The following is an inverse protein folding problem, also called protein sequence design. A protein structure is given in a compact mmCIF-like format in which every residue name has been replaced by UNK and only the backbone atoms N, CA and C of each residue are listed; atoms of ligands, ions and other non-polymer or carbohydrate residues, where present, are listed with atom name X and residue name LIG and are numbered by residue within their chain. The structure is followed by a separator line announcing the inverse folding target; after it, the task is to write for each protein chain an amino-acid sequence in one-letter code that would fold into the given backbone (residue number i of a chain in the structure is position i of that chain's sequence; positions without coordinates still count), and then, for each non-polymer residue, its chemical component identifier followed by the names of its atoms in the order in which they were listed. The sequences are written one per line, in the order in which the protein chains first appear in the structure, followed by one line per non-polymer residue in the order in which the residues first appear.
data_IF_712019057019
#
_entry.id   IF_712019057019
#
_cell.length_a   1.000
_cell.length_b   1.000
_cell.length_c   1.000
_cell.angle_alpha   90.00
_cell.angle_beta   90.00
_cell.angle_gamma   90.00
#
_symmetry.space_group_name_H-M   'P 1'
#
loop_
_entity.id
_entity.type
_entity.pdbx_description
1 polymer ?
#
# COMPACT_ATOMS: atom_id res chain seq x y z
N UNK A 1 -30.06 -71.48 44.69
CA UNK A 1 -30.83 -70.83 43.34
C UNK A 1 -30.77 -69.48 43.53
N UNK A 2 -29.82 -68.56 43.64
CA UNK A 2 -30.17 -67.40 43.53
C UNK A 2 -29.54 -66.61 42.79
N UNK A 3 -30.00 -65.65 41.54
CA UNK A 3 -29.45 -64.82 40.58
C UNK A 3 -29.42 -63.20 41.54
N UNK A 4 -28.43 -63.05 40.95
CA UNK A 4 -28.04 -61.78 41.95
C UNK A 4 -27.82 -60.58 40.42
N UNK A 5 -28.88 -59.97 39.80
CA UNK A 5 -28.79 -58.59 39.43
C UNK A 5 -27.63 -57.70 39.94
N UNK A 6 -26.63 -57.33 38.91
CA UNK A 6 -25.70 -56.53 39.03
C UNK A 6 -25.95 -55.28 37.88
N UNK A 7 -26.18 -53.83 38.63
CA UNK A 7 -26.94 -52.99 37.82
C UNK A 7 -25.36 -51.99 37.41
N UNK A 8 -25.33 -51.90 36.11
CA UNK A 8 -24.17 -50.85 35.84
C UNK A 8 -24.46 -49.72 35.52
N UNK A 9 -24.51 -48.80 36.80
CA UNK A 9 -24.79 -47.45 36.31
C UNK A 9 -24.02 -46.62 35.15
N UNK A 10 -24.42 -46.16 34.08
CA UNK A 10 -23.47 -45.57 32.92
C UNK A 10 -23.38 -44.25 33.32
N UNK A 11 -22.49 -43.31 33.63
CA UNK A 11 -22.18 -41.97 33.88
C UNK A 11 -21.95 -41.54 32.46
N UNK A 12 -22.78 -40.31 32.04
CA UNK A 12 -22.56 -39.79 30.79
C UNK A 12 -22.02 -38.40 31.31
N UNK A 13 -20.73 -38.27 31.03
CA UNK A 13 -19.77 -36.87 30.76
C UNK A 13 -20.67 -36.09 29.49
N UNK A 14 -20.93 -35.38 30.11
CA UNK A 14 -22.18 -34.05 29.50
C UNK A 14 -20.26 -33.45 28.69
N UNK A 15 -19.61 -33.55 27.61
CA UNK A 15 -18.48 -32.28 27.50
C UNK A 15 -19.53 -31.26 26.80
N UNK A 16 -19.19 -30.16 27.27
CA UNK A 16 -19.75 -28.78 27.20
C UNK A 16 -18.39 -28.24 26.28
N UNK A 17 -18.78 -27.83 24.96
CA UNK A 17 -18.09 -27.19 24.14
C UNK A 17 -17.56 -25.94 24.53
N UNK A 18 -16.36 -26.00 25.11
CA UNK A 18 -15.96 -24.23 24.99
C UNK A 18 -16.09 -23.29 23.93
N UNK A 19 -16.97 -22.78 23.38
CA UNK A 19 -16.63 -21.78 22.36
C UNK A 19 -15.71 -20.51 22.59
N UNK A 20 -14.59 -21.10 22.71
CA UNK A 20 -13.56 -19.59 22.45
C UNK A 20 -13.96 -18.69 21.66
N UNK A 21 -14.65 -17.46 22.57
CA UNK A 21 -15.18 -16.66 21.80
C UNK A 21 -13.96 -15.94 20.99
N UNK A 22 -13.57 -15.87 20.02
CA UNK A 22 -12.66 -15.16 18.63
C UNK A 22 -13.25 -13.58 19.21
N UNK A 23 -13.00 -13.01 20.17
CA UNK A 23 -13.49 -11.56 20.01
C UNK A 23 -12.81 -10.79 18.85
N UNK A 24 -14.12 -10.10 18.57
CA UNK A 24 -13.90 -10.34 16.93
C UNK A 24 -13.15 -8.14 16.87
N UNK A 25 -12.05 -8.65 17.15
CA UNK A 25 -10.88 -7.50 16.85
C UNK A 25 -11.62 -6.39 16.41
N UNK A 26 -12.40 -5.21 16.88
CA UNK A 26 -12.88 -4.41 16.08
C UNK A 26 -12.24 -3.26 15.37
N UNK A 27 -12.80 -3.51 13.88
CA UNK A 27 -11.30 -3.33 12.78
C UNK A 27 -11.20 -1.39 13.16
N UNK A 28 -10.11 -1.48 13.14
CA UNK A 28 -9.76 0.01 13.42
C UNK A 28 -10.37 1.05 11.81
N UNK A 29 -10.99 1.75 12.38
CA UNK A 29 -11.11 3.05 11.69
C UNK A 29 -10.03 3.52 10.12
N UNK A 30 -11.15 3.71 9.08
CA UNK A 30 -9.81 4.71 8.11
C UNK A 30 -9.79 5.85 8.13
N UNK A 31 -9.10 6.83 8.18
CA UNK A 31 -9.01 8.37 8.09
C UNK A 31 -10.26 9.24 7.76
N UNK A 32 -10.66 8.60 7.01
CA UNK A 32 -12.07 9.56 6.69
C UNK A 32 -13.41 9.28 7.75
N UNK A 33 -13.52 7.92 8.18
CA UNK A 33 -14.42 7.06 9.45
C UNK A 33 -13.75 8.43 10.77
N UNK A 34 -13.25 9.32 10.86
CA UNK A 34 -12.69 9.88 11.83
C UNK A 34 -13.21 11.42 11.53
N UNK A 35 -13.70 11.50 10.05
CA UNK A 35 -13.15 12.93 10.06
C UNK A 35 -12.41 13.40 9.29
N UNK A 36 -11.03 13.10 9.19
CA UNK A 36 -9.80 13.44 7.93
C UNK A 36 -10.25 13.25 7.11
N UNK A 37 -10.57 14.59 6.18
CA UNK A 37 -10.93 14.48 4.56
C UNK A 37 -9.84 15.07 3.85
N UNK A 38 -8.90 14.47 2.81
CA UNK A 38 -8.12 15.09 1.99
C UNK A 38 -8.42 15.33 1.06
N UNK A 39 -8.50 16.62 0.68
CA UNK A 39 -8.20 17.24 -0.85
C UNK A 39 -9.49 17.76 -1.44
N UNK A 40 -10.03 18.00 -2.40
CA UNK A 40 -11.39 18.13 -3.05
C UNK A 40 -12.47 17.19 -3.97
N UNK A 41 -11.51 16.49 -4.83
CA UNK A 41 -12.33 15.35 -5.20
C UNK A 41 -12.96 14.32 -4.60
N UNK A 42 -14.11 13.81 -5.45
CA UNK A 42 -14.92 12.78 -4.52
C UNK A 42 -13.93 11.31 -4.82
N UNK A 43 -14.04 10.63 -3.47
CA UNK A 43 -13.28 9.26 -3.95
C UNK A 43 -14.55 8.10 -4.90
N UNK A 44 -13.96 7.39 -5.12
CA UNK A 44 -14.51 6.27 -5.85
C UNK A 44 -15.34 5.47 -4.26
N UNK A 45 -15.94 4.02 -5.32
CA UNK A 45 -16.84 3.33 -5.02
C UNK A 45 -16.21 2.78 -3.16
N UNK A 46 -15.14 2.52 -3.62
CA UNK A 46 -13.89 1.81 -2.44
C UNK A 46 -13.10 2.46 -1.67
N UNK A 47 -13.20 3.34 -2.32
CA UNK A 47 -11.89 4.58 -1.97
C UNK A 47 -10.45 4.09 -1.91
N UNK A 48 -10.37 3.13 -3.09
CA UNK A 48 -9.20 1.68 -3.04
C UNK A 48 -8.45 2.12 -4.51
N UNK A 49 -7.31 1.62 -4.72
CA UNK A 49 -6.80 1.37 -6.25
C UNK A 49 -7.47 0.53 -7.17
N UNK A 50 -8.59 0.09 -6.60
CA UNK A 50 -9.34 -1.16 -7.34
C UNK A 50 -10.18 -0.33 -7.48
N UNK A 51 -10.58 0.56 -7.48
CA UNK A 51 -11.42 1.39 -8.42
C UNK A 51 -11.55 1.98 -10.18
N UNK A 52 -9.50 1.76 -10.32
CA UNK A 52 -9.63 1.83 -11.45
C UNK A 52 -9.86 0.10 -12.23
N UNK A 53 -10.57 0.71 -12.95
CA UNK A 53 -11.29 -0.75 -13.70
C UNK A 53 -10.28 -1.47 -14.24
N UNK A 54 -10.35 -3.09 -13.90
CA UNK A 54 -9.63 -3.99 -14.14
C UNK A 54 -8.46 -4.37 -12.86
N UNK A 55 -8.21 -3.32 -12.16
CA UNK A 55 -7.20 -3.97 -11.45
C UNK A 55 -7.84 -4.93 -10.06
N UNK A 56 -6.87 -4.70 -9.67
CA UNK A 56 -6.88 -6.15 -8.92
C UNK A 56 -6.14 -6.20 -7.82
N UNK A 57 -6.27 -6.08 -6.15
CA UNK A 57 -5.05 -6.71 -5.07
C UNK A 57 -5.13 -7.84 -4.69
N UNK A 58 -4.12 -8.63 -3.84
CA UNK A 58 -4.18 -9.83 -3.04
C UNK A 58 -2.75 -9.52 -2.18
N UNK A 59 -2.87 -10.27 -0.98
CA UNK A 59 -2.26 -10.16 0.37
C UNK A 59 -1.90 -11.80 0.78
N UNK A 60 -1.04 -11.72 1.08
CA UNK A 60 -0.41 -12.86 2.01
C UNK A 60 0.18 -12.42 2.91
N UNK A 61 -0.05 -12.21 4.18
CA UNK A 61 0.67 -12.24 5.52
C UNK A 61 1.34 -13.48 5.94
N UNK A 62 2.27 -13.24 5.87
CA UNK A 62 3.59 -14.34 7.10
C UNK A 62 4.13 -13.60 8.19
N UNK A 63 3.73 -14.35 8.95
CA UNK A 63 3.59 -14.50 10.61
C UNK A 63 4.15 -15.69 11.20
N UNK A 64 5.50 -15.92 11.73
CA UNK A 64 6.09 -17.34 11.95
C UNK A 64 7.00 -17.31 13.70
N UNK A 65 6.62 -17.98 14.20
CA UNK A 65 7.79 -17.45 15.61
C UNK A 65 7.40 -16.17 16.66
N UNK A 66 8.48 -16.07 17.09
CA UNK A 66 8.68 -14.41 17.42
C UNK A 66 9.37 -13.54 16.55
N UNK A 67 10.24 -14.12 15.35
CA UNK A 67 10.78 -13.05 14.79
C UNK A 67 10.54 -12.80 13.35
N UNK A 68 9.56 -13.20 12.44
CA UNK A 68 8.70 -13.02 11.08
C UNK A 68 7.11 -12.22 11.37
N UNK A 69 7.81 -11.20 10.72
CA UNK A 69 6.73 -9.83 10.95
C UNK A 69 6.48 -9.56 8.97
N UNK A 70 6.18 -10.46 7.90
CA UNK A 70 6.11 -9.76 6.70
C UNK A 70 5.26 -10.39 6.04
N UNK A 71 4.95 -9.93 4.44
CA UNK A 71 4.42 -10.58 3.69
C UNK A 71 4.56 -10.04 2.21
N UNK A 72 3.46 -10.54 1.31
CA UNK A 72 3.42 -10.10 0.25
C UNK A 72 2.35 -9.25 -0.03
N UNK A 73 2.34 -8.43 -1.04
CA UNK A 73 1.11 -7.58 -1.81
C UNK A 73 1.69 -7.83 -3.61
N UNK A 74 0.08 -8.20 -4.02
CA UNK A 74 0.10 -8.29 -5.08
C UNK A 74 -1.13 -6.84 -6.09
N UNK A 75 -0.60 -6.33 -7.11
CA UNK A 75 -1.03 -5.47 -7.83
C UNK A 75 -1.20 -5.95 -9.37
N UNK A 76 -2.74 -6.70 -9.29
CA UNK A 76 -2.58 -6.56 -11.12
C UNK A 76 -3.09 -5.68 -11.71
N UNK A 77 -2.61 -5.48 -12.82
CA UNK A 77 -3.36 -3.93 -13.65
C UNK A 77 -4.55 -4.39 -14.56
N UNK A 78 -4.44 -5.88 -15.11
CA UNK A 78 -5.96 -6.36 -15.93
C UNK A 78 -5.98 -7.91 -15.83
N UNK A 79 -7.01 -7.92 -15.90
CA UNK A 79 -7.27 -9.56 -16.30
C UNK A 79 -6.63 -10.41 -17.17
N UNK A 80 -6.54 -9.93 -17.95
CA UNK A 80 -6.12 -10.18 -19.28
C UNK A 80 -4.09 -10.87 -19.48
N UNK A 81 -4.00 -11.49 -20.31
CA UNK A 81 -2.86 -11.62 -20.02
C UNK A 81 -1.81 -10.32 -20.54
N UNK A 82 -1.17 -10.19 -19.25
CA UNK A 82 -0.39 -8.90 -19.05
C UNK A 82 1.03 -8.68 -20.33
N UNK A 83 1.51 -10.22 -20.28
CA UNK A 83 2.64 -10.37 -21.49
C UNK A 83 2.25 -9.85 -22.76
N UNK A 84 0.98 -10.37 -23.21
CA UNK A 84 0.19 -10.43 -24.45
C UNK A 84 0.13 -8.72 -24.43
N UNK A 85 -0.85 -7.98 -23.56
CA UNK A 85 -1.04 -6.60 -23.58
C UNK A 85 -0.74 -6.24 -22.60
N UNK A 86 0.69 -5.43 -22.33
CA UNK A 86 1.29 -4.58 -21.20
C UNK A 86 0.46 -3.43 -21.28
N UNK A 87 0.80 -2.89 -19.96
CA UNK A 87 0.06 -1.45 -19.71
C UNK A 87 1.12 -0.26 -20.19
N UNK A 88 0.83 0.67 -20.61
CA UNK A 88 1.82 1.84 -20.49
C UNK A 88 2.17 2.12 -18.88
N UNK A 89 3.64 2.16 -18.32
CA UNK A 89 3.63 2.68 -17.16
C UNK A 89 4.82 3.23 -17.21
N UNK A 90 5.79 3.71 -15.90
CA UNK A 90 6.73 4.91 -15.73
C UNK A 90 7.17 4.47 -14.27
N UNK A 91 8.68 4.18 -13.73
CA UNK A 91 8.75 4.47 -12.27
C UNK A 91 9.89 5.44 -11.88
N UNK A 92 8.98 6.42 -11.02
CA UNK A 92 9.90 7.40 -10.82
C UNK A 92 10.51 7.13 -9.52
N UNK A 93 12.11 7.67 -9.82
CA UNK A 93 12.51 7.22 -8.23
C UNK A 93 12.34 8.80 -7.49
N UNK A 94 11.92 8.62 -6.19
CA UNK A 94 11.61 9.91 -5.81
C UNK A 94 13.12 10.11 -4.55
N UNK A 95 13.22 9.53 -4.15
CA UNK A 95 15.17 8.35 -3.23
C UNK A 95 15.33 7.50 -3.65
N UNK A 96 16.07 6.99 -3.75
CA UNK A 96 17.00 6.04 -4.57
C UNK A 96 17.60 5.12 -3.33
N UNK A 97 17.21 4.90 -2.22
CA UNK A 97 18.13 4.21 -1.57
C UNK A 97 17.10 2.82 -1.09
N UNK A 98 17.21 1.94 -1.94
CA UNK A 98 16.88 0.29 -1.88
C UNK A 98 16.51 -0.39 -3.42
N UNK A 99 15.64 -1.52 -2.98
CA UNK A 99 15.60 -2.49 -4.69
C UNK A 99 14.34 -2.08 -5.01
N UNK A 100 14.20 -2.14 -6.51
CA UNK A 100 13.30 -2.11 -7.43
C UNK A 100 13.52 -3.04 -8.33
N UNK A 101 13.23 -4.15 -8.88
CA UNK A 101 13.44 -5.16 -9.78
C UNK A 101 12.39 -4.68 -11.19
N UNK A 102 13.02 -4.98 -12.04
CA UNK A 102 12.44 -4.52 -13.15
C UNK A 102 12.43 -3.06 -13.77
N UNK A 103 12.52 -2.31 -12.59
CA UNK A 103 13.32 -0.69 -13.16
C UNK A 103 13.59 -0.13 -14.61
N UNK A 104 14.62 -0.64 -14.57
CA UNK A 104 15.46 -0.49 -16.02
C UNK A 104 14.67 -0.48 -17.52
N UNK A 105 14.10 -1.61 -16.99
CA UNK A 105 13.35 -2.49 -18.40
C UNK A 105 11.89 -1.47 -18.45
N UNK A 106 11.27 -0.90 -17.78
CA UNK A 106 10.07 -0.03 -17.47
C UNK A 106 10.37 1.14 -17.57
N UNK A 107 11.56 2.34 -17.99
CA UNK A 107 12.12 3.18 -18.18
C UNK A 107 12.24 2.87 -19.62
N UNK A 108 13.10 1.77 -20.28
CA UNK A 108 13.43 1.64 -21.46
C UNK A 108 12.43 1.63 -22.29
N UNK A 109 10.98 0.72 -22.05
CA UNK A 109 10.05 0.78 -22.72
C UNK A 109 8.45 1.28 -22.57
N UNK A 110 8.21 2.23 -21.64
CA UNK A 110 7.72 2.85 -20.99
C UNK A 110 6.24 1.79 -20.59
N UNK A 111 6.66 0.51 -20.10
CA UNK A 111 5.40 -0.32 -20.28
C UNK A 111 5.71 -1.64 -19.04
N UNK A 112 4.76 -2.40 -18.23
CA UNK A 112 4.78 -3.32 -17.51
C UNK A 112 4.26 -4.44 -18.23
N UNK A 113 4.65 -5.45 -18.00
CA UNK A 113 4.34 -6.45 -18.43
C UNK A 113 3.84 -7.77 -17.83
N UNK A 114 4.02 -7.53 -16.00
CA UNK A 114 3.84 -8.07 -15.20
C UNK A 114 2.71 -8.07 -14.33
N UNK A 115 2.13 -8.08 -13.12
CA UNK A 115 1.75 -7.71 -11.73
C UNK A 115 3.09 -6.66 -11.19
N UNK A 116 2.89 -6.29 -10.24
CA UNK A 116 3.62 -5.34 -9.35
C UNK A 116 3.59 -6.11 -8.19
N UNK A 117 4.84 -6.38 -7.38
CA UNK A 117 4.42 -7.23 -6.40
C UNK A 117 5.71 -5.99 -5.42
N UNK A 118 4.85 -6.11 -3.79
CA UNK A 118 5.65 -5.43 -3.05
C UNK A 118 5.47 -6.55 -1.39
N UNK A 119 6.77 -6.36 -0.92
CA UNK A 119 7.64 -7.22 -0.19
C UNK A 119 8.38 -6.65 0.92
N UNK A 120 9.59 -7.48 1.89
CA UNK A 120 10.26 -7.16 2.02
C UNK A 120 11.84 -7.11 1.91
N UNK A 121 12.74 -6.41 2.21
CA UNK A 121 13.89 -5.78 1.22
C UNK A 121 14.63 -6.98 0.77
N UNK A 122 14.78 -7.98 1.55
CA UNK A 122 15.44 -8.79 1.18
C UNK A 122 14.63 -10.62 0.30
N UNK A 123 13.64 -10.16 0.31
CA UNK A 123 12.59 -11.07 -0.03
C UNK A 123 12.49 -10.53 -1.77
N UNK A 124 12.82 -9.58 -2.23
CA UNK A 124 12.81 -9.60 -3.75
C UNK A 124 13.26 -10.37 -4.48
N UNK A 125 14.34 -11.24 -4.13
CA UNK A 125 14.93 -12.07 -5.48
C UNK A 125 14.30 -13.21 -5.37
N UNK A 126 13.50 -13.53 -3.70
CA UNK A 126 12.58 -14.65 -3.98
C UNK A 126 10.95 -14.40 -4.85
N UNK A 127 10.63 -13.08 -4.47
CA UNK A 127 9.09 -13.09 -5.00
C UNK A 127 9.52 -12.78 -6.42
N UNK A 128 10.43 -12.20 -7.07
CA UNK A 128 10.64 -11.95 -8.60
C UNK A 128 11.02 -13.36 -9.32
N UNK A 129 11.31 -14.43 -8.53
CA UNK A 129 11.51 -15.28 -9.59
C UNK A 129 10.36 -16.05 -9.01
N UNK A 130 9.71 -16.34 -8.03
CA UNK A 130 8.28 -16.82 -7.64
C UNK A 130 7.54 -16.21 -9.05
N UNK A 131 7.35 -14.68 -9.09
CA UNK A 131 6.04 -14.10 -10.64
C UNK A 131 6.22 -14.57 -11.47
N UNK A 132 7.74 -14.71 -12.09
CA UNK A 132 8.12 -15.33 -13.36
C UNK A 132 8.14 -16.87 -13.22
N UNK A 133 7.84 -17.92 -12.35
CA UNK A 133 7.41 -19.18 -12.41
C UNK A 133 6.05 -19.56 -12.62
N UNK A 134 5.22 -18.62 -11.57
CA UNK A 134 4.03 -18.32 -11.81
C UNK A 134 3.40 -17.80 -13.37
N UNK A 135 4.05 -16.74 -13.57
CA UNK A 135 3.56 -16.17 -15.39
C UNK A 135 3.95 -17.17 -16.38
N UNK A 136 5.10 -18.19 -16.51
CA UNK A 136 5.65 -19.13 -17.26
C UNK A 136 4.59 -20.05 -16.98
N UNK A 137 3.70 -20.47 -16.37
CA UNK A 137 2.86 -21.41 -15.44
C UNK A 137 1.02 -20.95 -15.99
N UNK A 138 0.61 -19.75 -16.99
CA UNK A 138 -0.03 -19.31 -16.97
C UNK A 138 -0.45 -19.84 -18.91
N UNK A 139 -1.64 -20.21 -18.82
CA UNK A 139 -2.00 -21.09 -19.90
C UNK A 139 -1.61 -20.03 -21.65
N UNK A 140 -0.96 -20.53 -22.20
CA UNK A 140 -0.83 -20.30 -23.77
C UNK A 140 0.74 -19.46 -23.53
N UNK A 141 0.99 -19.54 -22.42
CA UNK A 141 2.37 -18.86 -22.21
C UNK A 141 3.83 -19.29 -23.00
N UNK A 142 4.09 -18.27 -23.84
CA UNK A 142 5.22 -18.83 -24.62
C UNK A 142 7.09 -18.11 -24.56
N UNK A 143 6.77 -17.08 -24.07
CA UNK A 143 8.11 -15.96 -23.78
C UNK A 143 9.22 -17.08 -23.60
N UNK A 144 10.30 -16.52 -23.40
CA UNK A 144 11.41 -16.68 -23.28
C UNK A 144 11.94 -16.03 -22.00
N UNK A 145 11.54 -14.58 -21.60
CA UNK A 145 11.64 -13.96 -21.08
C UNK A 145 10.86 -13.07 -20.22
N UNK A 146 10.92 -12.52 -19.06
CA UNK A 146 9.77 -11.64 -18.36
C UNK A 146 10.57 -10.80 -17.35
N UNK A 147 10.37 -9.37 -17.42
CA UNK A 147 10.76 -8.42 -16.41
C UNK A 147 10.26 -8.25 -14.93
N UNK A 148 9.88 -9.35 -14.22
CA UNK A 148 9.42 -8.90 -12.80
C UNK A 148 9.27 -7.76 -12.66
N UNK A 149 8.40 -6.86 -12.00
CA UNK A 149 8.38 -5.83 -11.47
C UNK A 149 7.87 -6.02 -9.75
N UNK A 150 8.93 -5.69 -9.15
CA UNK A 150 8.93 -6.16 -7.18
C UNK A 150 9.77 -4.68 -6.55
N UNK A 151 8.88 -4.11 -5.82
CA UNK A 151 8.96 -3.31 -5.00
C UNK A 151 9.08 -3.54 -3.22
N UNK A 152 9.92 -3.06 -2.69
CA UNK A 152 10.43 -3.36 -1.19
C UNK A 152 10.56 -2.18 -0.36
N UNK A 153 10.16 -2.78 0.41
CA UNK A 153 10.38 -1.86 2.07
C UNK A 153 11.22 -2.68 3.45
N UNK A 154 12.05 -2.57 4.20
CA UNK A 154 12.74 -2.60 4.96
C UNK A 154 11.83 -2.82 6.36
N UNK A 155 11.23 -3.89 6.80
CA UNK A 155 10.80 -4.68 7.93
C UNK A 155 11.73 -5.16 8.77
N UNK A 156 12.94 -5.16 9.07
CA UNK A 156 13.82 -5.94 9.70
C UNK A 156 13.76 -5.27 11.73
N UNK A 157 13.04 -4.33 11.68
CA UNK A 157 12.84 -3.95 12.98
C UNK A 157 12.31 -5.04 14.14
N UNK A 158 11.27 -6.16 12.94
CA UNK A 158 10.14 -6.91 13.63
C UNK A 158 10.35 -8.15 13.12
N UNK A 159 11.07 -7.97 12.03
CA UNK A 159 11.51 -9.15 10.99
C UNK A 159 12.22 -9.69 10.61
N UNK A 160 13.23 -11.65 10.81
CA UNK A 160 14.32 -11.63 10.44
C UNK A 160 14.51 -12.20 8.74
N UNK A 161 14.89 -10.56 8.32
CA UNK A 161 14.84 -10.84 6.30
C UNK A 161 16.27 -11.76 6.34
N UNK A 162 16.78 -12.21 7.38
CA UNK A 162 18.13 -13.53 6.28
C UNK A 162 17.47 -14.44 6.65
N UNK A 163 16.27 -14.85 7.62
CA UNK A 163 15.64 -16.18 7.00
C UNK A 163 14.62 -16.71 5.73
N UNK A 164 14.63 -15.21 4.77
CA UNK A 164 14.12 -15.47 3.62
C UNK A 164 12.50 -15.68 3.83
N UNK A 165 11.85 -15.36 4.80
CA UNK A 165 10.71 -15.38 4.87
C UNK A 165 9.45 -15.62 4.03
N UNK A 166 9.43 -14.65 2.76
CA UNK A 166 8.50 -15.04 2.36
C UNK A 166 8.96 -16.21 1.19
N UNK A 167 8.01 -17.35 0.63
CA UNK A 167 8.28 -18.44 -0.35
C UNK A 167 7.39 -18.30 -1.41
N UNK A 168 7.90 -19.13 -2.63
CA UNK A 168 6.90 -19.42 -3.30
C UNK A 168 5.64 -18.88 -3.74
N UNK A 169 5.03 -20.15 -2.91
CA UNK A 169 3.44 -20.17 -2.54
C UNK A 169 3.04 -18.91 -1.67
N UNK A 170 3.68 -18.20 -0.82
CA UNK A 170 3.05 -16.82 -0.51
C UNK A 170 3.20 -16.05 -1.58
N UNK A 171 3.84 -16.04 -2.66
CA UNK A 171 3.65 -14.85 -4.12
C UNK A 171 2.64 -15.72 -4.45
N UNK A 172 2.58 -16.86 -4.87
CA UNK A 172 1.25 -17.54 -5.84
C UNK A 172 -0.38 -17.09 -5.07
N UNK A 173 -0.04 -17.47 -3.57
CA UNK A 173 -0.99 -16.67 -2.67
C UNK A 173 -1.71 -15.44 -2.92
N UNK A 174 -0.41 -14.84 -2.91
CA UNK A 174 -1.19 -13.51 -3.00
C UNK A 174 -1.93 -12.56 -4.51
N UNK A 175 -1.29 -13.50 -5.72
CA UNK A 175 -1.34 -13.56 -7.09
C UNK A 175 -2.57 -13.89 -7.61
N UNK A 176 -3.17 -15.03 -7.13
CA UNK A 176 -4.32 -15.86 -7.14
C UNK A 176 -5.64 -15.36 -6.40
N UNK A 177 -5.25 -14.93 -5.15
CA UNK A 177 -6.01 -14.17 -4.05
C UNK A 177 -6.58 -12.66 -4.72
N UNK A 178 -5.93 -12.37 -5.58
CA UNK A 178 -5.77 -11.04 -5.81
C UNK A 178 -7.53 -10.97 -6.70
N UNK A 179 -7.85 -9.35 -6.04
CA UNK A 179 -9.64 -9.49 -6.25
C UNK A 179 -9.78 -7.76 -6.53
N UNK A 180 -10.70 -7.08 -7.15
CA UNK A 180 -11.47 -6.00 -7.25
C UNK A 180 -12.13 -5.99 -5.62
N UNK A 181 -12.82 -4.74 -5.69
CA UNK A 181 -13.25 -4.04 -4.83
C UNK A 181 -12.76 -3.79 -3.61
N UNK A 182 -13.47 -3.85 -2.29
CA UNK A 182 -12.34 -2.76 -1.32
C UNK A 182 -11.24 -4.25 -0.60
N UNK A 183 -9.77 -3.23 -0.05
CA UNK A 183 -8.60 -3.76 -0.06
C UNK A 183 -8.83 -3.62 1.41
N UNK A 184 -7.85 -4.75 1.95
CA UNK A 184 -7.27 -4.81 3.42
C UNK A 184 -6.12 -3.85 3.45
N UNK A 185 -6.18 -3.07 4.47
CA UNK A 185 -4.94 -1.79 4.83
C UNK A 185 -4.59 -2.69 5.92
N UNK A 186 -3.54 -1.60 6.70
CA UNK A 186 -2.59 -1.50 8.07
C UNK A 186 -1.64 -3.25 7.83
N UNK A 187 -1.32 -3.49 8.82
CA UNK A 187 -0.65 -4.55 9.28
C UNK A 187 -0.88 -5.88 8.35
N UNK A 188 -0.90 -5.69 6.64
CA UNK A 188 -1.26 -6.82 5.82
C UNK A 188 -0.11 -6.71 5.45
N UNK A 189 0.16 -8.42 4.52
CA UNK A 189 0.65 -8.39 3.10
C UNK A 189 2.09 -7.75 3.56
N UNK A 190 2.57 -6.98 2.01
CA UNK A 190 4.16 -6.58 2.51
C UNK A 190 4.25 -5.22 3.46
N UNK A 191 3.15 -4.84 3.77
CA UNK A 191 2.79 -3.92 5.51
C UNK A 191 2.93 -4.65 6.67
N UNK A 192 2.93 -5.78 6.58
CA UNK A 192 2.65 -6.46 8.19
C UNK A 192 3.95 -6.01 9.25
N UNK A 193 4.88 -6.02 8.37
CA UNK A 193 6.22 -5.56 9.50
C UNK A 193 6.85 -4.23 9.50
N UNK A 194 5.94 -3.41 8.76
CA UNK A 194 6.51 -2.12 8.78
C UNK A 194 6.15 -0.89 9.48
N UNK A 195 7.11 0.04 9.57
CA UNK A 195 7.09 1.60 10.58
C UNK A 195 6.79 2.66 9.54
N UNK A 196 6.16 3.47 9.92
CA UNK A 196 6.02 4.93 9.35
C UNK A 196 5.58 6.39 10.15
N UNK A 197 6.53 7.17 10.15
CA UNK A 197 6.33 8.72 11.09
C UNK A 197 6.14 8.08 12.69
N UNK A 198 6.95 7.32 12.85
CA UNK A 198 7.33 7.07 14.07
C UNK A 198 6.29 6.02 14.77
N UNK A 199 5.13 5.46 13.76
CA UNK A 199 4.41 4.51 14.07
C UNK A 199 4.37 3.36 13.19
N UNK A 200 3.61 2.34 13.78
CA UNK A 200 3.19 1.19 12.94
C UNK A 200 2.52 1.73 11.31
N UNK A 201 3.53 1.31 10.65
CA UNK A 201 2.90 1.49 9.01
C UNK A 201 1.86 0.62 8.30
N UNK A 202 2.17 0.21 7.18
CA UNK A 202 1.50 -0.42 6.66
C UNK A 202 1.26 -0.78 5.32
N UNK A 203 0.08 -1.48 4.63
CA UNK A 203 -0.70 -0.85 3.53
C UNK A 203 -1.91 0.03 3.84
N UNK A 204 -1.98 1.09 2.74
CA UNK A 204 -3.11 2.03 2.28
C UNK A 204 -3.06 2.05 1.72
N UNK A 205 -4.34 2.66 0.66
CA UNK A 205 -4.90 2.82 -0.38
C UNK A 205 -6.18 3.93 -0.05
N UNK A 206 -6.23 4.70 -1.43
CA UNK A 206 -7.48 5.64 -2.03
C UNK A 206 -7.15 5.59 -2.86
N UNK A 207 -8.58 6.05 -3.78
CA UNK A 207 -8.58 6.92 -4.64
C UNK A 207 -9.37 8.57 -5.10
N UNK A 208 -9.68 8.74 -6.12
CA UNK A 208 -10.19 9.83 -6.53
C UNK A 208 -10.88 9.76 -7.61
N UNK A 209 -12.25 9.84 -8.32
CA UNK A 209 -12.76 10.44 -9.18
C UNK A 209 -13.07 11.67 -9.50
N UNK A 210 -12.72 11.58 -11.04
CA UNK A 210 -13.02 13.62 -11.76
C UNK A 210 -14.07 13.44 -11.96
N UNK A 211 -14.65 14.64 -11.88
CA UNK A 211 -16.20 14.75 -12.63
C UNK A 211 -15.93 14.99 -13.98
N UNK A 212 -17.20 14.67 -14.85
CA UNK A 212 -17.16 14.24 -16.22
C UNK A 212 -16.70 15.73 -16.90
N UNK A 213 -16.68 16.80 -16.50
CA UNK A 213 -16.24 18.11 -16.95
C UNK A 213 -14.70 17.68 -16.84
N UNK A 214 -14.00 17.27 -16.30
CA UNK A 214 -12.52 17.00 -16.02
C UNK A 214 -12.10 15.56 -16.77
N UNK A 215 -12.71 14.94 -17.55
CA UNK A 215 -12.76 14.11 -18.37
C UNK A 215 -12.97 12.44 -17.82
N UNK A 216 -13.96 12.55 -16.55
CA UNK A 216 -14.43 11.59 -15.64
C UNK A 216 -13.68 10.44 -14.92
N UNK A 217 -12.07 10.55 -15.06
CA UNK A 217 -10.84 9.72 -15.12
C UNK A 217 -11.07 8.97 -13.74
N UNK A 218 -10.74 8.06 -13.04
CA UNK A 218 -10.00 7.19 -11.70
C UNK A 218 -8.85 7.53 -11.43
N UNK A 219 -8.28 8.04 -10.50
CA UNK A 219 -6.92 7.78 -9.88
C UNK A 219 -7.28 7.03 -8.82
N UNK A 220 -6.38 5.97 -8.73
CA UNK A 220 -6.29 4.99 -7.27
C UNK A 220 -4.78 4.47 -7.11
N UNK A 221 -4.46 4.97 -5.62
CA UNK A 221 -3.46 4.55 -5.45
C UNK A 221 -3.46 3.91 -4.01
N UNK A 222 -2.05 2.61 -3.94
CA UNK A 222 -1.85 2.04 -2.87
C UNK A 222 -0.43 2.36 -2.02
N UNK A 223 0.14 2.29 -1.30
CA UNK A 223 1.47 2.65 -0.77
C UNK A 223 1.51 1.28 0.78
N UNK A 224 2.73 0.99 0.02
CA UNK A 224 3.51 0.32 1.66
C UNK A 224 4.26 1.49 2.16
N UNK A 225 4.15 1.64 3.42
CA UNK A 225 5.07 3.11 4.22
C UNK A 225 5.45 2.17 4.96
N UNK A 226 7.12 2.74 5.01
CA UNK A 226 8.18 2.38 5.76
C UNK A 226 9.24 3.02 5.85
N UNK A 227 8.49 4.89 6.53
CA UNK A 227 9.71 6.12 6.67
C UNK A 227 9.59 6.55 7.57
N UNK A 228 10.37 7.59 7.85
CA UNK A 228 10.86 8.42 8.50
C UNK A 228 9.72 9.77 8.50
N UNK A 229 9.67 10.95 9.50
CA UNK A 229 9.21 12.24 9.25
C UNK A 229 8.44 12.74 10.32
N UNK A 230 7.93 13.82 10.25
CA UNK A 230 6.66 14.86 11.42
C UNK A 230 5.76 14.17 11.20
N UNK A 231 5.23 13.82 11.39
CA UNK A 231 3.40 13.49 11.22
C UNK A 231 2.68 14.17 11.36
N UNK A 232 2.43 14.68 10.05
CA UNK A 232 1.06 16.22 9.30
C UNK A 232 0.03 15.48 9.05
N UNK A 233 -1.07 15.46 9.77
CA UNK A 233 -2.39 15.38 9.02
C UNK A 233 -3.51 16.21 8.99
N UNK A 234 -3.95 17.18 7.48
CA UNK A 234 -4.24 18.22 7.04
C UNK A 234 -3.68 19.36 8.01
N UNK A 235 -2.27 19.56 7.69
CA UNK A 235 -1.72 20.58 8.20
C UNK A 235 -1.79 20.55 10.13
N UNK A 236 -2.30 19.62 10.48
CA UNK A 236 -2.15 19.54 12.23
C UNK A 236 -0.65 18.56 12.53
N UNK A 237 0.21 19.32 13.16
CA UNK A 237 1.28 18.82 13.80
C UNK A 237 1.12 17.41 14.66
N UNK A 238 0.81 16.31 14.37
CA UNK A 238 0.21 15.40 15.15
C UNK A 238 1.62 14.50 15.42
N UNK A 239 2.83 14.41 15.12
CA UNK A 239 4.01 14.00 15.48
C UNK A 239 4.58 14.78 16.21
N UNK A 240 4.90 16.05 16.59
CA UNK A 240 5.13 16.25 17.60
C UNK A 240 4.68 16.73 19.12
N UNK A 241 2.87 16.85 18.77
CA UNK A 241 1.83 16.75 19.79
C UNK A 241 1.74 15.14 20.44
N UNK A 242 2.10 14.45 20.16
CA UNK A 242 2.10 12.94 20.24
C UNK A 242 4.08 12.28 20.71
N UNK A 243 4.73 13.09 20.52
CA UNK A 243 6.23 13.43 20.77
C UNK A 243 6.75 12.13 19.80
N UNK A 244 6.77 12.19 18.89
CA UNK A 244 7.26 10.91 18.12
C UNK A 244 7.57 12.22 16.53
N UNK A 245 8.48 12.69 16.29
CA UNK A 245 9.53 13.43 15.09
C UNK A 245 10.35 13.49 15.41
N UNK A 246 11.54 13.32 14.29
CA UNK A 246 12.69 13.25 14.04
C UNK A 246 13.33 14.10 14.67
N UNK A 247 15.13 13.93 14.90
CA UNK A 247 15.76 14.69 15.85
C UNK A 247 15.46 15.20 17.10
N UNK A 248 14.40 15.03 17.74
CA UNK A 248 13.86 15.17 19.08
C UNK A 248 14.71 15.35 19.70
N UNK A 249 15.64 13.95 19.94
CA UNK A 249 17.03 13.65 21.44
C UNK A 249 17.78 15.05 21.57
N UNK A 250 18.26 15.67 19.96
CA UNK A 250 19.08 16.36 19.49
C UNK A 250 18.47 17.75 19.89
N UNK A 251 17.39 18.16 19.56
CA UNK A 251 16.75 19.29 20.05
C UNK A 251 16.70 19.55 21.38
N UNK A 252 16.61 18.52 22.11
CA UNK A 252 16.53 18.76 23.54
C UNK A 252 18.08 18.49 24.23
N UNK A 253 18.95 18.58 23.40
CA UNK A 253 20.11 18.75 23.88
C UNK A 253 21.04 17.04 24.87
N UNK A 254 19.86 16.26 24.67
CA UNK A 254 20.99 15.17 24.61
C UNK A 254 21.59 14.11 23.93
N UNK A 255 22.84 13.98 24.07
CA UNK A 255 23.54 13.20 22.66
C UNK A 255 23.17 12.77 21.98
N UNK A 256 23.14 12.49 20.92
CA UNK A 256 22.58 10.92 19.64
C UNK A 256 23.34 9.84 20.37
N UNK A 257 22.05 8.50 20.48
CA UNK A 257 22.74 7.51 20.76
C UNK A 257 23.99 6.89 19.76
N UNK A 258 24.98 6.56 20.99
CA UNK A 258 26.01 6.37 20.31
C UNK A 258 25.84 4.66 19.28
N UNK A 259 25.69 5.29 18.07
CA UNK A 259 25.49 4.31 17.19
C UNK A 259 24.17 4.37 16.28
N UNK A 260 24.70 5.17 15.43
CA UNK A 260 23.48 5.06 13.86
C UNK A 260 22.00 5.22 13.80
N UNK A 261 21.12 5.36 15.48
CA UNK A 261 19.82 5.67 14.98
C UNK A 261 19.37 6.64 13.74
N UNK A 262 20.53 7.32 13.11
CA UNK A 262 20.11 8.00 12.66
C UNK A 262 20.18 7.68 11.13
N UNK A 263 21.08 6.20 11.10
CA UNK A 263 21.05 5.39 10.02
C UNK A 263 19.59 4.35 9.69
N UNK A 264 19.10 4.33 11.29
CA UNK A 264 18.33 2.92 11.80
C UNK A 264 16.96 3.26 11.30
N UNK A 265 16.16 4.73 10.58
CA UNK A 265 15.55 4.64 9.95
C UNK A 265 15.54 4.50 8.49
N UNK A 266 15.45 3.05 8.59
CA UNK A 266 15.60 2.94 6.99
C UNK A 266 14.69 3.06 6.60
N UNK A 267 14.20 4.31 6.50
CA UNK A 267 12.92 4.32 5.35
C UNK A 267 12.69 3.70 4.21
N UNK A 268 11.44 3.85 3.63
CA UNK A 268 11.21 3.32 2.04
C UNK A 268 9.64 3.36 1.93
N UNK A 269 9.44 3.85 1.14
CA UNK A 269 7.78 3.52 0.28
C UNK A 269 7.71 3.57 -1.31
N UNK A 270 6.99 2.49 -1.23
CA UNK A 270 6.75 1.97 -2.18
C UNK A 270 5.11 2.59 -2.59
N UNK A 271 5.21 3.38 -3.79
CA UNK A 271 3.49 3.58 -4.16
C UNK A 271 3.57 3.34 -5.81
N UNK A 272 2.37 2.91 -5.66
CA UNK A 272 1.37 2.40 -6.68
C UNK A 272 0.39 3.01 -7.53
N UNK A 273 0.49 3.91 -8.37
CA UNK A 273 -0.68 5.00 -8.88
C UNK A 273 -1.24 3.99 -10.31
N UNK A 274 -2.40 3.63 -10.19
CA UNK A 274 -3.15 3.47 -11.39
C UNK A 274 -4.04 4.05 -11.84
N UNK A 275 -4.49 4.81 -12.89
CA UNK A 275 -5.53 5.36 -13.53
C UNK A 275 -5.90 4.31 -14.96
N UNK A 276 -7.66 4.84 -15.25
CA UNK A 276 -7.90 4.63 -16.24
C UNK A 276 -7.84 5.60 -17.38
N UNK A 277 -7.33 6.74 -17.51
CA UNK A 277 -7.17 7.87 -18.21
C UNK A 277 -5.83 7.12 -18.98
N UNK A 278 -5.90 7.81 -20.32
CA UNK A 278 -5.29 7.34 -21.37
C UNK A 278 -3.69 7.89 -21.54
N UNK A 279 -2.69 7.43 -21.13
CA UNK A 279 -1.51 8.17 -20.38
C UNK A 279 -0.78 7.48 -21.41
N UNK A 280 0.36 8.47 -21.78
CA UNK A 280 1.24 7.57 -22.67
C UNK A 280 2.41 7.53 -20.92
N UNK A 281 3.39 6.83 -21.11
CA UNK A 281 4.65 6.51 -20.01
C UNK A 281 5.12 7.91 -19.77
N UNK A 282 5.95 8.72 -20.47
CA UNK A 282 6.13 10.16 -20.16
C UNK A 282 4.86 11.31 -19.26
N UNK A 283 3.27 11.01 -19.68
CA UNK A 283 2.59 11.46 -18.48
C UNK A 283 2.40 10.47 -17.59
N UNK A 284 2.78 9.48 -17.67
CA UNK A 284 2.65 8.48 -16.10
C UNK A 284 3.83 9.09 -15.45
N UNK A 285 5.13 9.50 -15.76
CA UNK A 285 6.03 9.61 -15.08
C UNK A 285 5.58 11.42 -14.36
N UNK A 286 4.64 12.14 -15.40
CA UNK A 286 4.53 13.41 -14.64
C UNK A 286 3.47 13.18 -13.20
N UNK A 287 3.25 11.88 -13.68
CA UNK A 287 2.72 11.13 -12.27
C UNK A 287 2.74 10.99 -11.17
N UNK A 288 3.50 10.51 -11.03
CA UNK A 288 4.68 10.08 -10.34
C UNK A 288 5.24 11.20 -9.62
N UNK A 289 5.85 11.96 -10.17
CA UNK A 289 6.38 13.15 -9.26
C UNK A 289 5.44 13.66 -8.55
N UNK A 290 3.55 13.58 -9.02
CA UNK A 290 3.08 14.40 -7.95
C UNK A 290 2.87 12.98 -6.56
N UNK A 291 2.63 11.90 -6.85
CA UNK A 291 2.90 10.86 -5.64
C UNK A 291 3.57 11.37 -4.74
N UNK A 292 4.48 11.81 -4.82
CA UNK A 292 5.83 12.07 -4.00
C UNK A 292 5.19 13.25 -3.54
N UNK A 293 4.79 14.24 -4.25
CA UNK A 293 3.95 15.73 -3.75
C UNK A 293 3.15 14.83 -2.48
N UNK A 294 2.10 14.53 -2.96
CA UNK A 294 1.43 13.58 -1.93
C UNK A 294 1.67 12.88 -0.75
N UNK A 295 3.35 12.10 -0.90
CA UNK A 295 3.86 11.52 0.48
C UNK A 295 4.32 12.70 1.39
N UNK A 296 5.13 13.81 0.65
CA UNK A 296 5.72 14.87 1.36
C UNK A 296 4.67 15.85 2.34
N UNK A 297 2.91 15.86 1.88
CA UNK A 297 2.39 16.54 2.78
C UNK A 297 1.92 15.80 3.79
N UNK A 298 2.35 14.96 4.38
CA UNK A 298 2.38 13.76 5.09
C UNK A 298 3.15 13.68 6.31
N UNK A 299 4.38 14.68 5.83
CA UNK A 299 5.93 15.07 7.08
C UNK A 299 6.76 14.32 6.42
N UNK A 300 7.04 13.19 5.67
CA UNK A 300 8.33 12.57 4.90
C UNK A 300 9.05 14.06 4.45
N UNK A 301 10.21 13.94 4.31
CA UNK A 301 11.44 14.80 3.80
C UNK A 301 12.15 14.30 2.71
N UNK A 302 11.23 12.45 2.51
CA UNK A 302 12.45 11.32 1.91
C UNK A 302 13.76 11.75 2.34
N UNK A 303 14.09 10.94 3.71
CA UNK A 303 15.69 11.18 4.73
C UNK A 303 16.83 10.04 3.50
N UNK A 304 17.84 10.36 3.96
CA UNK A 304 19.16 9.79 2.82
C UNK A 304 18.95 8.07 3.14
N UNK A 305 18.32 7.47 3.62
CA UNK A 305 18.60 5.86 4.06
C UNK A 305 17.16 5.68 3.43
N UNK A 306 16.03 6.59 2.98
CA UNK A 306 14.45 6.05 2.45
C UNK A 306 14.76 5.39 0.64
N UNK A 307 13.75 4.50 0.40
CA UNK A 307 13.72 4.18 -0.89
C UNK A 307 12.33 4.49 -1.14
N UNK A 308 12.31 5.66 -2.15
CA UNK A 308 10.90 6.38 -2.27
C UNK A 308 10.75 6.14 -3.43
N UNK A 309 9.48 4.86 -4.47
CA UNK A 309 9.52 4.44 -5.75
C UNK A 309 8.04 4.77 -5.83
N UNK A 310 7.75 5.26 -7.15
CA UNK A 310 6.69 5.34 -7.80
C UNK A 310 6.19 4.60 -9.01
N UNK A 311 5.16 3.55 -8.97
CA UNK A 311 4.71 2.74 -9.72
C UNK A 311 3.57 2.98 -10.57
N UNK A 312 4.06 4.10 -11.46
CA UNK A 312 2.36 4.25 -11.92
C UNK A 312 1.79 3.86 -13.59
N UNK A 313 1.24 3.01 -13.68
CA UNK A 313 0.29 3.01 -14.98
C UNK A 313 -0.91 3.35 -15.36
N UNK A 314 -1.35 2.75 -16.62
CA UNK A 314 -2.84 3.19 -17.35
C UNK A 314 -3.32 2.16 -17.31
N UNK A 315 -4.57 1.75 -16.98
CA UNK A 315 -5.07 0.40 -17.97
C UNK A 315 -6.41 0.91 -18.82
N UNK A 316 -6.21 2.32 -19.07
CA UNK A 316 -7.08 2.25 -20.60
C UNK A 316 -6.50 1.24 -21.60
N UNK A 317 -7.79 0.63 -22.22
CA UNK A 317 -7.30 -0.62 -23.46
C UNK A 317 -6.66 0.42 -24.57
N UNK A 318 -7.28 1.84 -24.80
CA UNK A 318 -6.80 2.43 -26.06
C UNK A 318 -5.11 2.71 -25.89
N UNK A 319 -4.47 2.46 -24.98
CA UNK A 319 -3.36 2.79 -24.56
C UNK A 319 -2.40 0.97 -24.25
N UNK A 320 -2.49 0.29 -24.35
CA UNK A 320 -2.28 -1.10 -24.40
C UNK A 320 -1.86 -1.03 -25.73
N UNK A 321 0.10 -1.94 -25.35
CA UNK A 321 0.70 -2.56 -26.58
C UNK A 321 0.40 -3.89 -27.06
N UNK A 322 -0.54 -4.20 -27.50
CA UNK A 322 -0.57 -5.39 -28.30
C UNK A 322 0.29 -5.94 -28.89
N UNK A 323 1.33 -7.03 -28.15
CA UNK A 323 2.26 -7.40 -29.06
C UNK A 323 2.52 -8.56 -30.23
N UNK A 324 1.01 -8.64 -30.43
CA UNK A 324 0.59 -9.57 -31.72
C UNK A 324 0.37 -8.54 -33.19
N UNK A 325 0.98 -7.64 -32.66
CA UNK A 325 0.39 -6.82 -33.74
C UNK A 325 2.00 -6.57 -34.63
N UNK A 326 1.60 -7.06 -36.00
CA UNK A 326 2.97 -6.33 -36.59
C UNK A 326 2.75 -5.08 -37.62
N UNK A 327 2.03 -4.14 -36.98
CA UNK A 327 1.44 -2.83 -37.75
C UNK A 327 1.72 -1.74 -37.00
N UNK A 328 2.16 -0.82 -37.19
CA UNK A 328 2.05 0.69 -36.47
C UNK A 328 0.76 0.43 -35.72
N UNK A 329 1.13 0.70 -34.59
CA UNK A 329 -0.31 0.88 -33.49
C UNK A 329 -0.72 2.36 -33.19
N UNK A 330 -1.65 2.49 -32.84
CA UNK A 330 -2.33 3.68 -32.50
C UNK A 330 -2.69 4.17 -31.32
N UNK A 331 -2.34 4.37 -30.24
CA UNK A 331 -2.24 4.95 -29.06
C UNK A 331 -3.60 6.42 -28.04
N UNK A 332 -4.13 6.20 -28.08
CA UNK A 332 -4.24 7.57 -27.32
C UNK A 332 -3.74 8.38 -26.32
N UNK A 333 -3.30 9.67 -26.07
CA UNK A 333 -2.97 10.74 -25.12
C UNK A 333 -3.37 11.94 -25.02
N UNK A 334 -3.69 11.99 -23.36
CA UNK A 334 -4.32 12.86 -22.86
C UNK A 334 -3.55 14.68 -23.39
N UNK A 335 -4.40 15.30 -23.84
CA UNK A 335 -3.84 16.89 -24.34
C UNK A 335 -2.80 17.41 -22.77
N UNK A 336 -1.95 17.77 -22.61
CA UNK A 336 -1.19 18.51 -21.71
C UNK A 336 -1.98 19.02 -20.78
N UNK A 337 -3.33 20.29 -21.68
CA UNK A 337 -3.90 20.77 -20.65
C UNK A 337 -4.75 20.16 -19.85
N UNK A 338 -5.32 19.13 -19.98
CA UNK A 338 -6.27 17.90 -19.37
C UNK A 338 -5.78 17.32 -18.17
N UNK A 339 -4.06 17.23 -17.90
CA UNK A 339 -3.86 16.85 -16.99
C UNK A 339 -3.49 17.38 -15.52
N UNK A 340 -4.02 18.63 -15.61
CA UNK A 340 -3.77 18.95 -13.97
C UNK A 340 -4.47 18.58 -12.94
N UNK A 341 -5.99 17.75 -13.67
CA UNK A 341 -6.90 17.42 -12.40
C UNK A 341 -6.15 16.31 -11.97
N UNK A 342 -5.45 15.33 -12.80
CA UNK A 342 -5.24 13.56 -12.46
C UNK A 342 -4.09 14.40 -11.45
N UNK A 343 -3.21 14.87 -11.82
CA UNK A 343 -2.03 15.36 -10.85
C UNK A 343 -2.60 15.92 -9.33
N UNK A 344 -3.58 16.89 -9.03
CA UNK A 344 -4.37 16.72 -7.61
C UNK A 344 -4.55 16.15 -7.86
N UNK A 345 -5.55 14.91 -8.18
CA UNK A 345 -6.14 13.71 -7.66
C UNK A 345 -5.04 12.74 -7.43
N UNK A 346 -4.00 13.12 -7.79
CA UNK A 346 -2.86 12.27 -7.18
C UNK A 346 -2.22 12.51 -6.05
N UNK A 347 -2.11 13.54 -5.78
CA UNK A 347 -1.53 14.40 -4.81
C UNK A 347 -2.42 13.86 -3.89
N UNK A 348 -3.63 14.18 -3.64
CA UNK A 348 -4.72 13.83 -2.46
C UNK A 348 -4.87 12.49 -2.27
N UNK A 349 -4.76 11.34 -3.51
CA UNK A 349 -5.05 9.97 -3.11
C UNK A 349 -3.76 9.52 -2.46
N UNK A 350 -2.62 9.70 -2.83
CA UNK A 350 -1.31 9.59 -2.07
C UNK A 350 -1.36 9.64 -0.46
N UNK A 351 -2.06 10.73 -0.36
CA UNK A 351 -1.62 11.19 0.82
C UNK A 351 -3.13 10.92 1.90
N UNK A 352 -3.87 10.67 1.27
CA UNK A 352 -4.83 9.78 2.02
C UNK A 352 -4.74 8.31 2.29
N UNK A 353 -4.04 7.79 1.03
CA UNK A 353 -3.56 6.13 1.38
C UNK A 353 -2.39 6.46 2.52
N UNK A 354 -1.69 7.33 2.58
CA UNK A 354 -0.40 7.27 3.62
C UNK A 354 -1.17 6.99 4.86
N UNK A 355 -2.08 7.84 5.05
CA UNK A 355 -3.17 8.10 6.22
C UNK A 355 -3.76 7.18 7.23
N UNK A 356 -4.37 6.45 5.65
CA UNK A 356 -4.91 4.72 6.05
C UNK A 356 -4.18 4.20 6.36
N UNK A 357 -2.74 3.92 5.85
CA UNK A 357 -1.49 2.71 6.38
C UNK A 357 -1.39 2.73 7.81
N UNK A 358 -1.73 4.04 8.45
CA UNK A 358 -1.64 4.20 10.13
C UNK A 358 -2.71 4.09 10.55
N UNK A 359 -3.97 4.58 9.96
CA UNK A 359 -5.27 4.08 10.93
C UNK A 359 -6.04 3.06 10.88
N UNK A 360 -5.48 1.87 9.65
CA UNK A 360 -5.97 0.77 9.71
C UNK A 360 -4.89 0.00 10.48
N UNK A 361 -3.31 0.29 10.62
CA UNK A 361 -2.46 -0.60 11.30
C UNK A 361 -2.48 -0.51 12.61
N UNK A 362 -2.25 -2.17 13.42
CA UNK A 362 -2.41 -2.82 14.45
C UNK A 362 -0.66 -2.69 15.41
N UNK A 363 -0.70 -2.75 16.09
CA UNK A 363 0.59 -2.91 16.86
C UNK A 363 1.51 -4.25 16.74
N UNK A 364 2.62 -4.14 16.33
CA UNK A 364 3.13 -5.71 16.08
C UNK A 364 4.22 -5.43 16.46
N UNK A 365 4.49 -6.98 17.26
CA UNK A 365 5.55 -7.55 17.81
C UNK A 365 6.25 -8.38 17.39
N UNK A 366 7.99 -8.12 17.16
CA UNK A 366 8.72 -9.10 16.93
C UNK A 366 9.76 -8.97 17.22
N UNK A 367 10.97 -9.70 17.16
CA UNK A 367 12.18 -9.90 17.40
C UNK A 367 12.68 -8.74 18.81
N UNK A 368 11.86 -9.24 19.51
CA UNK A 368 11.58 -8.47 20.84
C UNK A 368 11.68 -7.14 20.99
N UNK A 369 11.08 -6.39 19.73
CA UNK A 369 10.98 -5.25 19.50
C UNK A 369 9.37 -4.80 19.35
N UNK A 370 8.69 -3.83 19.68
CA UNK A 370 7.49 -3.41 19.43
C UNK A 370 6.69 -2.14 18.59
N UNK A 371 6.72 -1.95 17.35
CA UNK A 371 6.11 -0.88 16.63
C UNK A 371 4.73 -0.65 17.31
N UNK A 372 4.39 0.46 18.02
CA UNK A 372 2.98 0.64 18.08
C UNK A 372 2.43 1.28 17.60
N UNK A 373 0.79 0.63 16.91
CA UNK A 373 0.03 1.64 16.06
C UNK A 373 -0.54 3.12 16.49
N UNK A 374 -0.88 4.15 15.45
CA UNK A 374 -1.20 5.31 15.96
C UNK A 374 -2.31 5.04 16.90
N UNK A 375 -2.35 6.03 18.02
CA UNK A 375 -3.40 6.29 19.23
C UNK A 375 -4.34 6.74 18.74
N UNK A 376 -5.13 6.18 18.11
CA UNK A 376 -6.10 7.56 17.23
C UNK A 376 -7.57 8.50 17.84
N UNK A 377 -8.03 8.33 19.31
CA UNK A 377 -8.45 8.64 19.80
C UNK A 377 -7.78 10.16 20.30
N UNK A 378 -6.34 9.82 20.71
CA UNK A 378 -5.19 11.25 20.97
C UNK A 378 -5.22 11.85 19.52
N UNK A 379 -4.79 11.60 18.15
CA UNK A 379 -4.94 11.43 17.48
C UNK A 379 -6.07 12.87 16.69
N UNK A 380 -7.12 11.93 16.97
CA UNK A 380 -8.56 12.79 16.64
C UNK A 380 -8.92 14.22 18.19
N UNK A 381 -8.40 14.02 18.52
CA UNK A 381 -7.90 14.97 20.03
C UNK A 381 -7.55 16.17 19.00
N UNK A 382 -6.23 15.88 19.00
CA UNK A 382 -4.76 17.02 18.66
C UNK A 382 -5.67 17.26 17.49
N UNK A 383 -6.53 16.74 16.02
CA UNK A 383 -6.86 17.45 15.02
C UNK A 383 -8.18 17.92 15.10
N UNK A 384 -9.01 18.09 15.93
CA UNK A 384 -10.04 18.84 16.52
C UNK A 384 -9.73 20.20 17.10
N UNK A 385 -8.30 20.15 17.92
CA UNK A 385 -7.78 21.06 18.46
C UNK A 385 -7.41 22.13 17.22
N UNK A 386 -6.54 21.85 15.98
CA UNK A 386 -6.27 22.19 15.26
C UNK A 386 -7.16 22.26 14.07
N UNK A 387 -8.39 22.01 14.18
CA UNK A 387 -9.60 22.19 13.13
C UNK A 387 -9.37 21.20 11.63
N UNK A 388 -8.48 20.14 11.49
CA UNK A 388 -8.44 19.62 11.11
C UNK A 388 -9.04 18.22 10.42
N UNK A 389 -10.50 18.42 10.46
CA UNK A 389 -11.52 17.11 10.87
C UNK A 389 -12.53 18.14 10.10
N UNK A 390 -13.45 16.98 9.21
CA UNK A 390 -14.64 17.52 8.38
C UNK A 390 -14.60 18.54 7.27
N UNK A 391 -13.30 18.53 6.83
CA UNK A 391 -13.06 20.18 5.75
C UNK A 391 -14.51 19.76 4.64
N UNK A 392 -14.71 18.74 4.64
CA UNK A 392 -16.03 18.48 3.23
C UNK A 392 -17.05 18.79 3.77
N UNK A 393 -17.32 19.33 4.68
CA UNK A 393 -18.52 19.69 5.21
C UNK A 393 -18.65 21.66 5.96
N UNK A 394 -17.01 21.69 6.11
CA UNK A 394 -16.36 23.16 6.53
C UNK A 394 -16.04 23.68 5.68
N UNK A 395 -15.64 23.49 4.38
CA UNK A 395 -14.74 23.88 3.55
C UNK A 395 -15.28 23.84 2.30
N UNK A 396 -15.20 25.49 1.31
CA UNK A 396 -15.38 24.91 -0.26
C UNK A 396 -14.53 23.76 -0.95
N UNK A 397 -15.45 22.98 -1.78
CA UNK A 397 -16.55 23.00 -2.53
C UNK A 397 -17.50 22.40 -2.12
N UNK A 398 -17.52 22.19 -0.14
CA UNK A 398 -18.64 21.46 0.54
C UNK A 398 -20.36 22.11 0.16
N UNK A 399 -20.73 21.50 0.44
CA UNK A 399 -22.48 21.37 -0.22
C UNK A 399 -23.19 22.85 0.01
N UNK A 400 -23.41 23.39 -0.92
CA UNK A 400 -24.18 24.54 -1.41
C UNK A 400 -24.97 24.67 -0.48
N UNK A 401 -25.33 25.85 0.62
CA UNK A 401 -25.64 26.41 1.44
C UNK A 401 -27.36 26.36 0.61
N UNK A 402 -28.39 25.88 1.13
CA UNK A 402 -29.73 26.11 0.13
C UNK A 402 -29.87 27.65 0.18
N UNK A 403 -29.96 27.78 -0.90
CA UNK A 403 -30.07 29.58 -0.57
C UNK A 403 -31.47 30.05 -0.42
#
# INVERSE_FOLDING_TARGET
MHHHFVHLARALAAAFPLCAAAGQQQSRPRARDVGVVVGIFPVGENNAITDVAGVRVGHTTVIQGDDVRSGVTAIIPHGGNLYAEPVPAWIYVGNGYGKLLGETQVREFGEIETPVLLTCTLCVWTAGKAMVDWMLAQPGETQHTINPVVGETNDSNVNDMWKDPVRPEHVRAALEGARGGPVQEGSVGAGTGTRALGFKGGIGTSSRRLPSSLGGYTVGVLVQTNFGGDLTINGAPVGRELGRFPFQAQLQGNAAPAGDELLRDDGSCMIVVATDAPLSAHSLERIGRRAIMGLSRTGSYADNSSGDYVIAFSTAPSVRRVRTSSTPIHIDDLLNASSSALFEATVEATEEAVYNSLFRATTVTGRGHTIEALPIDRTVEILRKHNALNWDRLLPPGRKSPR
#
